data_IF_404336353161
#
_entry.id   IF_404336353161
#
_cell.length_a   1.000
_cell.length_b   1.000
_cell.length_c   1.000
_cell.angle_alpha   90.00
_cell.angle_beta   90.00
_cell.angle_gamma   90.00
#
_symmetry.space_group_name_H-M   'P 1'
#
loop_
_entity.id
_entity.type
_entity.pdbx_description
1 polymer ?
#
# COMPACT_ATOMS: atom_id res chain seq x y z
N UNK A 1 5.78 -24.44 -9.92
CA UNK A 1 4.65 -23.43 -9.39
C UNK A 1 4.44 -22.51 -9.99
N UNK A 2 3.48 -21.99 -10.54
CA UNK A 2 3.27 -20.34 -11.09
C UNK A 2 3.23 -19.70 -10.16
N UNK A 3 4.16 -18.49 -9.64
CA UNK A 3 4.13 -17.87 -8.76
C UNK A 3 3.04 -17.07 -9.10
N UNK A 4 1.48 -16.53 -8.23
CA UNK A 4 0.65 -15.80 -8.53
C UNK A 4 1.34 -14.18 -8.22
N UNK A 5 1.78 -13.67 -8.52
CA UNK A 5 2.40 -12.26 -8.01
C UNK A 5 0.59 -11.48 -8.60
N UNK A 6 0.02 -11.55 -7.10
CA UNK A 6 -0.67 -10.99 -6.91
C UNK A 6 -0.38 -8.76 -6.91
N UNK A 7 -0.28 -8.38 -7.73
CA UNK A 7 0.71 -7.02 -7.67
C UNK A 7 -0.55 -6.85 -6.43
N UNK A 8 0.46 -5.84 -5.26
CA UNK A 8 -0.13 -5.37 -4.20
C UNK A 8 -0.24 -3.99 -4.90
N UNK A 9 -1.68 -3.88 -5.65
CA UNK A 9 -2.61 -2.73 -5.42
C UNK A 9 -3.36 -3.87 -4.00
N UNK A 10 -3.05 -3.58 -2.85
CA UNK A 10 -3.24 -3.89 -1.81
C UNK A 10 -4.91 -3.66 -1.18
N UNK A 11 -5.62 -3.10 -2.04
CA UNK A 11 -6.70 -2.93 -2.09
C UNK A 11 -7.78 -3.06 -3.58
N UNK A 12 -7.66 -3.65 -3.96
CA UNK A 12 -8.38 -4.48 -5.03
C UNK A 12 -9.51 -5.82 -4.54
N UNK A 13 -10.59 -5.38 -3.62
CA UNK A 13 -11.38 -6.90 -3.14
C UNK A 13 -11.80 -7.40 -4.68
N UNK A 14 -11.58 -8.49 -4.88
CA UNK A 14 -12.36 -9.35 -5.40
C UNK A 14 -13.55 -9.63 -5.00
N UNK A 15 -14.54 -9.40 -5.59
CA UNK A 15 -16.26 -9.35 -4.59
C UNK A 15 -16.60 -10.25 -6.13
N UNK A 16 -16.58 -11.58 -5.99
CA UNK A 16 -17.54 -12.61 -6.88
C UNK A 16 -19.33 -12.13 -7.02
N UNK A 17 -19.75 -11.84 -7.92
CA UNK A 17 -21.01 -11.25 -7.84
C UNK A 17 -21.76 -12.87 -8.17
N UNK A 18 -23.00 -13.25 -6.93
CA UNK A 18 -23.70 -13.90 -7.12
C UNK A 18 -24.57 -13.20 -8.06
N UNK A 19 -24.87 -13.96 -9.66
CA UNK A 19 -26.27 -13.27 -10.25
C UNK A 19 -27.14 -13.90 -9.73
N UNK A 20 -28.40 -12.59 -8.89
CA UNK A 20 -30.07 -12.96 -8.46
C UNK A 20 -30.87 -12.12 -9.81
N UNK A 21 -31.30 -12.51 -10.54
CA UNK A 21 -32.09 -11.77 -11.24
C UNK A 21 -33.58 -11.51 -11.10
N UNK A 22 -33.87 -10.39 -10.77
CA UNK A 22 -35.12 -9.70 -11.14
C UNK A 22 -35.17 -8.12 -11.88
N UNK A 23 -36.66 -8.35 -12.23
CA UNK A 23 -36.87 -7.19 -13.15
C UNK A 23 -36.66 -5.84 -12.89
N UNK A 24 -37.26 -4.85 -14.40
CA UNK A 24 -37.13 -3.78 -14.58
C UNK A 24 -37.67 -2.83 -13.54
N UNK A 25 -37.18 -1.69 -13.27
CA UNK A 25 -38.07 -0.33 -13.30
C UNK A 25 -37.14 0.66 -13.27
N UNK A 26 -37.89 2.26 -13.67
CA UNK A 26 -37.24 3.20 -14.21
C UNK A 26 -36.16 4.24 -13.88
N UNK A 27 -35.09 4.81 -14.48
CA UNK A 27 -34.51 6.08 -14.24
C UNK A 27 -33.76 6.99 -13.37
N UNK A 28 -32.55 6.25 -12.60
CA UNK A 28 -31.37 7.34 -12.77
C UNK A 28 -29.82 6.23 -13.76
N UNK A 29 -29.38 7.18 -14.19
CA UNK A 29 -28.29 7.47 -15.02
C UNK A 29 -27.32 6.96 -13.69
N UNK A 30 -27.24 6.07 -12.84
CA UNK A 30 -26.03 5.64 -12.41
C UNK A 30 -25.45 5.34 -13.12
N UNK A 31 -24.25 6.16 -12.58
CA UNK A 31 -23.24 6.44 -13.79
C UNK A 31 -22.33 4.77 -13.16
N UNK A 32 -22.14 3.91 -13.78
CA UNK A 32 -21.95 2.82 -13.40
C UNK A 32 -20.33 2.74 -12.87
N UNK A 33 -20.21 2.32 -11.83
CA UNK A 33 -18.50 2.53 -10.98
C UNK A 33 -17.77 1.65 -11.85
N UNK A 34 -16.67 2.51 -12.32
CA UNK A 34 -16.04 1.85 -12.98
C UNK A 34 -14.79 0.21 -12.33
N UNK A 35 -15.48 -0.78 -13.39
CA UNK A 35 -15.09 -1.74 -12.70
C UNK A 35 -13.41 -1.81 -11.39
N UNK A 36 -13.61 -2.35 -10.37
CA UNK A 36 -12.37 -2.18 -9.62
C UNK A 36 -12.21 -1.36 -8.56
N UNK A 37 -12.79 0.28 -8.72
CA UNK A 37 -13.00 1.15 -7.80
C UNK A 37 -13.62 1.60 -6.66
N UNK A 38 -13.23 1.80 -5.25
CA UNK A 38 -14.17 1.94 -4.38
C UNK A 38 -15.08 3.17 -4.54
N UNK A 39 -16.31 2.55 -3.95
CA UNK A 39 -17.30 3.86 -4.25
C UNK A 39 -17.21 5.38 -3.30
N UNK A 40 -17.69 6.37 -3.75
CA UNK A 40 -17.56 7.80 -3.74
C UNK A 40 -18.14 7.51 -1.84
N UNK A 41 -17.53 8.05 -1.37
CA UNK A 41 -18.00 8.20 0.47
C UNK A 41 -18.46 9.71 0.39
N UNK A 42 -19.46 9.89 1.62
CA UNK A 42 -20.06 10.58 2.19
C UNK A 42 -19.32 11.55 3.02
N UNK A 43 -17.85 11.44 3.21
CA UNK A 43 -16.93 11.53 4.34
C UNK A 43 -16.17 10.85 4.84
N UNK A 44 -14.91 11.24 6.02
CA UNK A 44 -14.40 10.06 6.81
C UNK A 44 -15.39 8.58 6.85
N UNK A 45 -15.07 7.15 6.70
CA UNK A 45 -15.66 6.28 7.00
C UNK A 45 -14.53 5.40 7.72
N UNK A 46 -15.20 4.10 8.75
CA UNK A 46 -14.31 3.09 9.20
C UNK A 46 -13.55 2.41 7.79
N UNK A 47 -12.05 2.32 7.92
CA UNK A 47 -11.78 1.84 6.56
C UNK A 47 -11.90 0.50 6.75
N UNK A 48 -12.00 -0.58 5.14
CA UNK A 48 -12.30 -1.85 5.01
C UNK A 48 -11.81 -2.79 5.63
N UNK A 49 -12.11 -4.03 5.79
CA UNK A 49 -11.36 -4.79 6.21
C UNK A 49 -9.74 -5.41 5.38
N UNK A 50 -10.02 -5.26 3.57
CA UNK A 50 -8.79 -5.43 3.26
C UNK A 50 -7.34 -4.31 3.89
N UNK A 51 -7.61 -3.31 4.49
CA UNK A 51 -6.82 -2.22 4.76
C UNK A 51 -5.89 -3.62 6.07
N UNK A 52 -6.42 -4.46 6.82
CA UNK A 52 -5.85 -4.80 7.36
C UNK A 52 -5.15 -6.10 7.17
N UNK A 53 -5.04 -6.83 5.75
CA UNK A 53 -4.74 -7.78 5.42
C UNK A 53 -3.45 -8.25 5.95
N UNK A 54 -2.49 -9.45 5.36
CA UNK A 54 -1.00 -9.02 5.61
C UNK A 54 -0.71 -8.78 4.74
N UNK A 55 0.63 -7.93 4.26
CA UNK A 55 1.14 -7.95 2.73
C UNK A 55 2.87 -8.48 2.95
N UNK A 56 2.76 -9.08 2.05
CA UNK A 56 4.18 -10.24 2.04
C UNK A 56 5.05 -10.00 0.74
N UNK A 57 5.95 -9.52 0.91
CA UNK A 57 7.07 -8.85 0.39
C UNK A 57 8.51 -9.58 0.08
N UNK A 58 9.36 -9.93 -0.83
CA UNK A 58 11.06 -9.75 -0.53
C UNK A 58 11.44 -8.69 -0.38
N UNK A 59 12.13 -8.71 0.92
CA UNK A 59 13.20 -7.76 1.25
C UNK A 59 14.32 -8.53 2.10
N UNK A 60 15.34 -7.33 2.45
CA UNK A 60 16.26 -7.79 3.66
C UNK A 60 16.88 -9.23 3.17
N UNK A 61 16.68 -9.80 1.94
CA UNK A 61 17.49 -11.01 1.81
C UNK A 61 16.17 -12.41 2.14
N UNK A 62 15.56 -11.73 2.37
CA UNK A 62 14.40 -12.80 2.99
C UNK A 62 12.92 -12.83 2.66
N UNK A 63 11.73 -13.04 3.02
CA UNK A 63 10.37 -12.46 2.78
C UNK A 63 9.81 -12.00 4.39
N UNK A 64 9.58 -10.40 3.99
CA UNK A 64 9.05 -9.54 4.96
C UNK A 64 7.40 -10.07 5.27
N UNK A 65 6.91 -10.20 6.66
CA UNK A 65 5.56 -9.81 6.27
C UNK A 65 4.83 -8.63 7.62
N UNK A 66 4.22 -7.64 6.40
CA UNK A 66 3.46 -6.71 7.28
C UNK A 66 2.03 -7.14 7.98
N UNK A 67 2.13 -6.98 9.25
CA UNK A 67 0.93 -7.10 9.85
C UNK A 67 0.32 -6.04 10.52
N UNK A 68 -0.99 -6.01 10.50
CA UNK A 68 -2.07 -5.25 11.09
C UNK A 68 -1.43 -5.48 12.90
N UNK A 69 -0.64 -4.36 13.54
CA UNK A 69 -0.88 -4.61 15.06
C UNK A 69 -1.97 -4.34 16.08
N UNK A 70 -2.02 -4.30 16.97
CA UNK A 70 -3.20 -3.39 17.73
C UNK A 70 -3.77 -2.82 17.68
N UNK A 71 -3.37 -1.54 17.32
CA UNK A 71 -3.83 -0.11 16.92
C UNK A 71 -4.39 -0.19 15.41
N UNK A 72 -5.53 -0.19 15.61
CA UNK A 72 -6.35 -0.59 14.04
C UNK A 72 -7.57 0.24 13.85
N UNK A 73 -7.60 2.18 13.95
CA UNK A 73 -8.58 2.64 13.68
C UNK A 73 -8.03 3.21 12.40
N UNK A 74 -8.04 2.97 11.61
CA UNK A 74 -7.83 3.60 10.30
C UNK A 74 -9.47 4.07 9.66
N UNK A 75 -9.22 5.41 8.54
CA UNK A 75 -10.45 5.64 8.12
C UNK A 75 -10.20 6.35 6.92
N UNK A 76 -10.98 5.87 6.27
CA UNK A 76 -10.61 6.27 4.63
C UNK A 76 -12.10 7.44 4.03
N UNK A 77 -11.90 8.10 3.09
CA UNK A 77 -12.76 8.79 2.22
C UNK A 77 -12.15 9.01 0.65
N UNK A 78 -13.11 7.85 0.58
CA UNK A 78 -13.19 8.34 -1.39
C UNK A 78 -13.85 9.41 -2.14
N UNK A 79 -13.48 10.60 -3.16
CA UNK A 79 -13.83 10.94 -3.93
C UNK A 79 -13.67 10.72 -5.32
N UNK A 80 -14.91 10.79 -6.01
CA UNK A 80 -15.01 10.75 -7.75
C UNK A 80 -14.44 12.26 -8.31
N UNK A 81 -13.45 12.72 -8.84
CA UNK A 81 -13.62 13.68 -9.61
C UNK A 81 -14.13 14.09 -11.34
N UNK A 82 -14.73 15.16 -11.43
CA UNK A 82 -15.26 15.66 -13.02
C UNK A 82 -14.63 14.73 -13.70
N UNK A 83 -13.29 14.80 -13.74
CA UNK A 83 -12.24 14.14 -14.41
C UNK A 83 -12.20 12.82 -14.91
N UNK A 84 -13.05 12.16 -14.10
CA UNK A 84 -12.94 10.11 -13.57
C UNK A 84 -11.82 9.98 -12.60
N UNK A 85 -10.99 11.14 -12.19
CA UNK A 85 -9.77 10.46 -11.02
C UNK A 85 -10.51 10.68 -9.96
N UNK A 86 -10.12 9.28 -9.95
CA UNK A 86 -10.39 8.81 -7.91
C UNK A 86 -9.49 9.26 -7.01
N UNK A 87 -9.61 9.52 -5.76
CA UNK A 87 -8.78 10.14 -4.75
C UNK A 87 -9.37 9.35 -3.55
N UNK A 88 -8.70 8.83 -2.93
CA UNK A 88 -8.83 7.83 -2.01
C UNK A 88 -7.70 9.11 -0.31
N UNK A 89 -8.19 8.84 0.53
CA UNK A 89 -7.60 9.16 1.32
C UNK A 89 -7.54 8.88 2.58
N UNK A 90 -6.46 8.09 3.41
CA UNK A 90 -6.64 7.50 4.88
C UNK A 90 -5.64 8.21 5.75
N UNK A 91 -6.40 8.37 6.69
CA UNK A 91 -5.92 8.39 7.85
C UNK A 91 -5.90 7.61 9.15
N UNK A 92 -5.70 8.32 10.66
CA UNK A 92 -5.40 7.66 11.65
C UNK A 92 -4.84 7.40 12.88
N UNK A 93 -4.68 6.15 13.21
CA UNK A 93 -4.29 5.64 14.00
C UNK A 93 -3.71 4.10 13.76
N UNK A 94 -2.68 3.64 13.63
CA UNK A 94 -2.32 2.36 12.91
C UNK A 94 -1.00 2.37 13.05
N UNK A 95 -0.62 0.46 13.88
CA UNK A 95 0.50 0.33 14.10
C UNK A 95 0.53 -1.21 13.24
N UNK A 96 2.03 -1.27 12.92
CA UNK A 96 2.31 -2.38 11.99
C UNK A 96 3.36 -3.31 12.36
N UNK A 97 3.20 -4.44 12.89
CA UNK A 97 4.12 -5.38 13.23
C UNK A 97 5.11 -6.02 11.76
N UNK A 98 6.17 -6.03 12.00
CA UNK A 98 7.49 -6.12 10.56
C UNK A 98 8.06 -7.27 11.51
N UNK A 99 7.57 -8.55 10.73
CA UNK A 99 7.93 -10.10 10.57
C UNK A 99 9.07 -10.76 9.31
N UNK A 100 10.10 -10.86 9.93
CA UNK A 100 10.94 -11.57 8.68
C UNK A 100 11.06 -12.60 9.18
N UNK A 101 11.19 -13.61 7.63
CA UNK A 101 11.56 -15.05 7.90
C UNK A 101 12.82 -15.25 7.88
N UNK A 102 13.38 -16.50 8.67
CA UNK A 102 14.29 -16.47 8.97
C UNK A 102 15.15 -17.11 7.47
N UNK A 103 16.19 -16.64 7.15
CA UNK A 103 17.20 -16.75 5.98
C UNK A 103 17.84 -15.65 5.22
N UNK A 104 18.56 -15.41 3.79
CA UNK A 104 19.38 -14.62 3.27
C UNK A 104 20.43 -13.62 4.90
N UNK A 105 20.42 -12.27 4.74
CA UNK A 105 20.76 -11.21 5.83
C UNK A 105 20.00 -11.44 6.90
N UNK A 106 19.44 -12.39 7.39
CA UNK A 106 18.59 -12.50 8.52
C UNK A 106 18.37 -13.79 9.05
N UNK A 107 19.62 -14.66 9.36
CA UNK A 107 19.06 -16.20 9.88
C UNK A 107 18.26 -16.74 10.49
N UNK A 108 18.10 -15.84 11.85
CA UNK A 108 16.96 -16.59 12.68
C UNK A 108 15.81 -15.46 12.59
N UNK A 109 15.57 -14.91 11.22
CA UNK A 109 14.38 -13.84 11.16
C UNK A 109 14.70 -12.65 11.92
N UNK A 110 13.60 -11.82 12.21
CA UNK A 110 13.14 -10.72 12.82
C UNK A 110 12.39 -10.00 13.36
N UNK A 111 11.62 -9.27 14.19
CA UNK A 111 10.64 -8.78 14.70
C UNK A 111 10.30 -7.63 14.93
N UNK A 112 9.82 -6.64 14.40
CA UNK A 112 9.52 -5.41 15.40
C UNK A 112 8.18 -5.39 15.12
N UNK A 113 7.72 -5.17 16.96
CA UNK A 113 6.24 -5.22 17.39
C UNK A 113 5.97 -3.35 16.91
N UNK A 114 4.87 -3.34 16.67
CA UNK A 114 4.43 -2.17 16.47
C UNK A 114 4.71 -0.72 16.08
N UNK A 115 5.45 -1.10 14.99
CA UNK A 115 5.56 0.20 14.18
C UNK A 115 4.63 0.93 13.90
N UNK A 116 4.57 2.31 14.25
CA UNK A 116 3.42 3.31 13.79
C UNK A 116 3.37 3.61 12.72
N UNK A 117 2.10 3.39 12.08
CA UNK A 117 2.29 3.67 10.32
C UNK A 117 0.81 4.55 11.08
N UNK A 118 0.63 5.46 11.16
CA UNK A 118 -0.28 6.33 11.52
C UNK A 118 0.10 7.79 10.40
N UNK A 119 0.50 7.51 9.41
CA UNK A 119 0.96 8.63 8.42
C UNK A 119 -0.31 8.62 7.32
N UNK A 120 -0.69 9.97 6.79
CA UNK A 120 -1.33 9.95 5.92
C UNK A 120 -1.00 9.19 4.68
N UNK A 121 -2.09 8.91 4.22
CA UNK A 121 -1.71 8.71 3.11
C UNK A 121 -2.48 9.21 1.85
N UNK A 122 -2.68 9.66 0.68
CA UNK A 122 -3.34 9.90 -0.14
C UNK A 122 -2.78 9.40 -1.52
N UNK A 123 -4.00 8.43 -2.19
CA UNK A 123 -4.05 7.60 -3.48
C UNK A 123 -4.68 8.76 -4.21
N UNK A 124 -4.29 8.79 -5.65
CA UNK A 124 -4.64 9.26 -6.76
C UNK A 124 -4.51 8.98 -7.68
N UNK A 125 -5.72 7.90 -8.69
CA UNK A 125 -5.80 7.74 -9.30
C UNK A 125 -6.25 7.89 -10.65
N UNK A 126 -5.59 7.84 -11.81
CA UNK A 126 -6.42 8.58 -13.14
C UNK A 126 -7.80 7.55 -13.54
N UNK A 127 -8.65 8.20 -14.33
CA UNK A 127 -9.90 7.35 -14.57
C UNK A 127 -9.64 6.58 -15.29
N UNK A 128 -8.67 6.09 -16.00
CA UNK A 128 -8.00 4.93 -16.76
C UNK A 128 -7.61 3.97 -15.97
N UNK A 129 -7.45 3.99 -14.77
CA UNK A 129 -6.43 3.35 -13.51
C UNK A 129 -5.10 3.17 -13.92
N UNK A 130 -4.51 3.49 -14.91
CA UNK A 130 -3.10 3.34 -15.37
C UNK A 130 -1.90 4.13 -14.95
N UNK A 131 -2.22 5.40 -13.96
CA UNK A 131 -1.60 6.14 -13.06
C UNK A 131 -1.83 6.09 -11.88
N UNK A 132 -1.21 5.70 -11.36
CA UNK A 132 -1.23 6.48 -9.57
C UNK A 132 -0.61 6.92 -9.19
N UNK A 133 -0.91 7.69 -8.25
CA UNK A 133 -0.13 8.80 -6.76
C UNK A 133 -0.19 8.80 -6.03
N UNK A 134 0.49 7.84 -5.50
CA UNK A 134 0.84 8.08 -3.58
C UNK A 134 1.37 8.78 -2.80
N UNK A 135 1.20 9.49 -1.60
CA UNK A 135 1.42 10.68 -0.91
C UNK A 135 1.30 10.50 0.00
N UNK A 136 2.66 10.02 0.87
CA UNK A 136 2.91 9.89 2.24
C UNK A 136 3.11 11.41 2.67
N UNK A 137 3.00 11.04 4.61
CA UNK A 137 3.44 12.34 5.46
C UNK A 137 3.15 11.29 6.54
N UNK A 138 4.06 11.80 7.16
CA UNK A 138 4.04 11.29 8.43
C UNK A 138 4.91 9.82 8.77
N UNK A 139 4.75 8.90 9.45
CA UNK A 139 5.35 7.48 10.65
C UNK A 139 4.54 7.11 8.87
N UNK A 140 5.41 6.42 8.16
CA UNK A 140 5.47 5.51 7.06
C UNK A 140 6.40 4.20 6.59
N UNK A 141 5.69 3.42 6.25
CA UNK A 141 6.70 1.88 6.13
C UNK A 141 6.72 2.60 4.56
N UNK A 142 7.95 2.29 3.68
CA UNK A 142 7.96 2.48 2.27
C UNK A 142 9.11 0.71 2.21
N UNK A 143 8.10 0.19 1.32
CA UNK A 143 8.97 -1.18 0.52
C UNK A 143 8.50 -1.24 -1.07
N UNK A 144 9.35 -1.97 -1.94
CA UNK A 144 9.26 -1.95 -2.75
C UNK A 144 7.77 -2.93 -3.42
N UNK A 145 6.78 -3.15 -4.03
CA UNK A 145 6.84 -4.11 -4.51
C UNK A 145 6.69 -4.45 -5.96
N UNK A 146 7.73 -4.02 -6.51
CA UNK A 146 8.01 -4.76 -7.66
C UNK A 146 9.68 -4.33 -7.81
N UNK A 147 10.70 -4.53 -8.64
CA UNK A 147 12.36 -4.45 -9.25
C UNK A 147 11.85 -2.83 -9.81
N UNK A 148 10.89 -2.46 -10.33
CA UNK A 148 11.40 -1.13 -10.87
C UNK A 148 10.68 -0.04 -10.16
N UNK A 149 10.04 -0.65 -8.72
CA UNK A 149 9.89 0.42 -7.55
C UNK A 149 11.16 0.16 -6.24
N UNK A 150 12.35 -0.72 -6.60
CA UNK A 150 12.86 -1.15 -6.17
C UNK A 150 14.09 -0.25 -6.63
N UNK A 151 14.32 0.52 -7.69
CA UNK A 151 15.22 0.82 -8.31
C UNK A 151 14.93 2.10 -8.23
N UNK A 152 13.36 2.99 -8.42
CA UNK A 152 12.76 4.25 -7.99
C UNK A 152 13.35 4.57 -6.79
N UNK A 153 12.53 4.09 -5.68
CA UNK A 153 13.25 4.30 -4.26
C UNK A 153 15.16 4.38 -3.98
N UNK A 154 15.45 3.41 -4.65
CA UNK A 154 16.97 3.30 -4.20
C UNK A 154 17.44 4.77 -4.88
N UNK A 155 17.18 5.05 -6.36
CA UNK A 155 17.49 6.83 -6.44
C UNK A 155 17.35 7.60 -6.17
N UNK A 156 16.00 7.87 -5.67
CA UNK A 156 15.36 8.65 -4.09
C UNK A 156 16.28 8.63 -3.28
N UNK A 157 17.28 7.65 -2.63
CA UNK A 157 17.83 7.37 -1.25
C UNK A 157 17.43 6.69 -0.45
N UNK A 158 16.19 6.16 -0.34
CA UNK A 158 15.68 5.20 0.39
C UNK A 158 16.61 4.10 0.31
N UNK A 159 16.55 3.02 1.68
CA UNK A 159 16.94 1.78 1.89
C UNK A 159 16.25 0.66 1.30
N UNK A 160 16.11 -0.38 1.13
CA UNK A 160 15.34 -1.60 0.27
C UNK A 160 13.85 -1.69 1.23
N UNK A 161 14.11 -1.22 2.57
CA UNK A 161 12.99 -1.11 3.52
C UNK A 161 13.24 -0.39 4.11
N UNK A 162 12.48 0.45 4.15
CA UNK A 162 12.52 2.16 5.04
C UNK A 162 11.30 2.63 5.70
N UNK A 163 11.70 3.49 7.17
CA UNK A 163 10.48 3.64 7.87
C UNK A 163 10.70 5.09 8.21
N UNK A 164 10.02 6.31 8.02
CA UNK A 164 10.03 7.84 8.29
C UNK A 164 9.41 8.17 9.21
N UNK A 165 9.73 8.66 10.46
CA UNK A 165 8.62 9.53 10.82
C UNK A 165 8.01 10.75 10.55
N UNK A 166 8.83 11.29 10.08
CA UNK A 166 8.84 12.77 9.16
C UNK A 166 8.68 13.20 8.65
N UNK A 167 8.62 14.16 7.49
CA UNK A 167 8.24 14.17 6.09
C UNK A 167 6.94 14.18 5.29
N UNK A 168 7.61 13.83 3.66
CA UNK A 168 6.30 13.36 2.57
C UNK A 168 7.40 13.32 1.99
N UNK A 169 6.59 11.69 1.06
CA UNK A 169 7.33 10.92 -0.18
C UNK A 169 5.93 10.80 -1.18
N UNK A 170 6.00 11.45 -2.40
CA UNK A 170 5.21 11.00 -3.67
C UNK A 170 5.46 10.16 -4.59
N UNK A 171 5.35 9.18 -4.89
CA UNK A 171 5.71 8.40 -5.80
C UNK A 171 4.39 7.98 -6.70
N UNK A 172 4.94 8.32 -8.34
CA UNK A 172 3.97 7.89 -9.19
C UNK A 172 4.52 6.57 -10.16
N UNK A 173 3.38 6.05 -10.17
CA UNK A 173 3.70 4.31 -10.85
C UNK A 173 2.64 4.42 -11.99
N UNK A 174 3.02 4.43 -13.13
CA UNK A 174 2.51 3.89 -14.50
C UNK A 174 2.41 1.89 -14.54
N UNK A 175 0.82 1.80 -14.56
CA UNK A 175 0.75 0.18 -15.00
C UNK A 175 0.17 0.11 -16.45
N UNK A 176 0.60 -0.99 -17.18
CA UNK A 176 -0.02 -1.85 -18.15
C UNK A 176 -1.72 -1.30 -17.86
N UNK A 177 -2.77 -1.95 -19.26
CA UNK A 177 -3.80 -2.86 -19.32
C UNK A 177 -3.78 -4.03 -18.68
N UNK A 178 -2.66 -4.03 -18.25
CA UNK A 178 -2.52 -5.77 -17.47
C UNK A 178 -2.23 -4.87 -15.93
N UNK A 179 -3.62 -5.11 -15.04
CA UNK A 179 -3.47 -4.55 -13.47
C UNK A 179 -2.53 -6.08 -12.67
N UNK A 180 -2.26 -7.10 -13.46
CA UNK A 180 -1.50 -7.81 -13.66
C UNK A 180 -0.09 -8.27 -13.75
N UNK A 181 0.51 -7.24 -14.50
CA UNK A 181 1.89 -6.70 -14.97
C UNK A 181 2.92 -5.96 -14.04
N UNK A 182 3.91 -5.94 -13.86
CA UNK A 182 4.91 -5.33 -13.28
C UNK A 182 4.98 -3.73 -14.17
N UNK A 183 4.98 -2.63 -13.28
CA UNK A 183 4.63 -1.60 -13.70
C UNK A 183 5.34 -0.67 -14.79
N UNK A 184 5.49 0.28 -15.86
CA UNK A 184 5.83 0.33 -16.68
C UNK A 184 7.24 1.03 -16.54
N UNK A 185 6.81 1.96 -15.33
CA UNK A 185 7.57 3.02 -14.78
C UNK A 185 7.06 3.43 -13.51
N UNK A 186 8.06 3.69 -12.21
CA UNK A 186 7.66 4.26 -10.89
C UNK A 186 8.87 5.17 -11.10
N UNK A 187 8.66 6.56 -10.28
CA UNK A 187 9.13 7.88 -10.29
C UNK A 187 9.22 8.55 -8.73
N UNK A 188 9.87 8.80 -8.02
CA UNK A 188 9.88 9.58 -6.94
C UNK A 188 9.52 10.83 -7.21
N UNK A 189 8.45 11.08 -6.98
CA UNK A 189 8.30 13.32 -7.32
C UNK A 189 8.42 13.85 -6.15
N UNK A 190 8.08 13.34 -4.99
CA UNK A 190 8.84 14.23 -3.83
C UNK A 190 9.79 13.37 -2.49
N UNK A 191 10.47 14.20 -2.39
CA UNK A 191 11.09 13.52 -1.29
C UNK A 191 11.18 14.85 -0.13
N UNK A 192 10.88 14.50 0.40
CA UNK A 192 11.12 15.32 1.89
C UNK A 192 11.24 14.96 3.46
N UNK A 193 11.53 13.27 3.29
CA UNK A 193 11.74 12.47 4.88
C UNK A 193 13.21 12.96 5.36
N UNK A 194 13.29 12.91 6.40
CA UNK A 194 14.47 12.90 7.62
C UNK A 194 14.94 11.59 8.31
N UNK A 195 15.99 11.15 8.28
CA UNK A 195 16.27 10.62 9.65
C UNK A 195 15.60 9.03 8.62
N UNK A 196 15.71 8.58 7.93
CA UNK A 196 14.71 7.05 7.51
C UNK A 196 15.25 6.20 8.29
N UNK A 197 14.94 5.59 8.60
CA UNK A 197 15.11 4.36 9.10
C UNK A 197 15.54 3.00 8.19
N UNK A 198 16.89 2.13 7.98
CA UNK A 198 16.57 0.99 7.27
C UNK A 198 16.01 0.45 8.51
N UNK A 199 14.86 -0.59 8.11
CA UNK A 199 14.47 -1.31 8.40
C UNK A 199 14.64 -2.90 8.42
N UNK A 200 15.34 -3.19 7.44
CA UNK A 200 16.37 -4.15 7.64
C UNK A 200 17.59 -4.36 8.41
N UNK A 201 18.40 -3.20 8.83
CA UNK A 201 19.41 -3.10 9.91
C UNK A 201 18.50 -3.12 11.37
N UNK A 202 17.49 -2.72 11.48
CA UNK A 202 16.51 -2.66 12.63
C UNK A 202 16.47 -4.05 13.16
N UNK A 203 15.48 -4.94 11.71
CA UNK A 203 15.32 -6.54 11.82
C UNK A 203 16.19 -6.82 12.29
N UNK A 204 17.44 -6.80 12.12
CA UNK A 204 18.46 -7.74 12.09
C UNK A 204 19.20 -7.32 14.07
N UNK A 205 19.36 -6.32 14.41
CA UNK A 205 19.68 -5.60 15.80
C UNK A 205 18.51 -6.44 16.84
N UNK A 206 17.27 -6.55 15.96
CA UNK A 206 15.83 -7.00 16.83
C UNK A 206 16.48 -9.05 17.36
N UNK A 207 16.84 -9.72 16.31
CA UNK A 207 16.98 -10.65 15.95
C UNK A 207 18.41 -10.92 17.26
N UNK A 208 19.32 -9.59 17.51
CA UNK A 208 20.16 -10.21 18.45
C UNK A 208 20.47 -10.01 19.79
N UNK A 209 18.38 -9.74 20.19
CA UNK A 209 18.00 -9.65 21.50
C UNK A 209 16.73 -9.99 21.32
N UNK A 210 16.43 -11.19 21.68
CA UNK A 210 14.88 -11.83 22.07
C UNK A 210 14.58 -11.70 22.90
N UNK A 211 13.55 -10.92 23.13
CA UNK A 211 12.94 -10.25 24.62
C UNK A 211 12.36 -12.17 24.86
#
# INVERSE_FOLDING_TARGET
MRIQNKLCLSLVATLSLVAGSASTATAHDEENPTPGLPAETGGYQPALAGYYEDVVFPACGTTITLRSGDVRDLYEKVRVKRDGTTVIKLRGDVTTDVIAKPGGDLPDGGFLDELDNSGRLTLEISADGSTIVEKFGGPSVIYPVSETDAAALAAAGFPEFGYFERGKVAIRTVLTEDEAAEPVSTEVLQNTTRDVVDLCRALKESAGHPY
#
